data_IF_391493199337
#
_entry.id   IF_391493199337
#
_cell.length_a   1.000
_cell.length_b   1.000
_cell.length_c   1.000
_cell.angle_alpha   90.00
_cell.angle_beta   90.00
_cell.angle_gamma   90.00
#
_symmetry.space_group_name_H-M   'P 1'
#
loop_
_entity.id
_entity.type
_entity.pdbx_description
1 polymer ?
#
# COMPACT_ATOMS: atom_id res chain seq x y z
N UNK A 1 9.49 -13.33 19.39
CA UNK A 1 10.40 -13.24 18.70
C UNK A 1 10.12 -11.95 17.88
N UNK A 2 11.05 -10.98 18.06
CA UNK A 2 10.54 -10.10 16.62
C UNK A 2 10.66 -10.91 14.87
N UNK A 3 9.83 -10.76 14.15
CA UNK A 3 9.72 -11.23 12.97
C UNK A 3 10.71 -10.52 12.02
N UNK A 4 11.45 -11.10 11.39
CA UNK A 4 12.68 -10.52 9.91
C UNK A 4 11.50 -9.85 9.27
N UNK A 5 12.42 -8.56 8.77
CA UNK A 5 11.74 -7.91 7.52
C UNK A 5 12.48 -7.15 6.44
N UNK A 6 12.23 -7.06 5.09
CA UNK A 6 13.27 -6.61 4.82
C UNK A 6 12.54 -5.58 2.83
N UNK A 7 12.77 -4.53 2.59
CA UNK A 7 12.38 -4.33 1.70
C UNK A 7 12.79 -4.71 0.49
N UNK A 8 11.91 -5.24 -0.38
CA UNK A 8 12.50 -6.63 -1.92
C UNK A 8 13.24 -5.67 -2.96
N UNK A 9 13.03 -4.25 -3.18
CA UNK A 9 13.66 -3.56 -3.68
C UNK A 9 14.40 -2.21 -2.86
N UNK A 10 15.56 -2.21 -2.83
CA UNK A 10 16.11 -0.52 -2.05
C UNK A 10 16.40 0.17 -2.85
N UNK A 11 16.40 0.24 -4.74
CA UNK A 11 16.83 1.42 -5.50
C UNK A 11 15.20 2.10 -5.35
N UNK A 12 14.03 1.43 -4.87
CA UNK A 12 12.33 2.08 -5.36
C UNK A 12 12.64 3.21 -4.49
N UNK A 13 12.91 2.64 -2.58
CA UNK A 13 12.54 3.37 -1.36
C UNK A 13 13.96 2.91 -0.50
N UNK A 14 12.97 2.89 0.93
CA UNK A 14 13.78 2.72 2.01
C UNK A 14 13.01 2.29 3.04
N UNK A 15 13.61 1.31 4.22
CA UNK A 15 12.78 0.43 5.31
C UNK A 15 11.89 1.44 5.76
N UNK A 16 10.36 2.12 6.07
CA UNK A 16 9.64 2.67 6.32
C UNK A 16 8.83 2.18 7.18
N UNK A 17 9.29 1.49 8.79
CA UNK A 17 8.83 0.33 9.61
C UNK A 17 8.42 1.07 10.93
N UNK A 18 7.50 1.11 11.63
CA UNK A 18 7.30 2.11 12.85
C UNK A 18 7.14 0.86 13.98
N UNK A 19 7.65 0.86 15.21
CA UNK A 19 7.26 0.30 16.36
C UNK A 19 6.71 0.41 17.50
N UNK A 20 5.44 1.12 17.53
CA UNK A 20 4.98 1.74 18.52
C UNK A 20 4.50 1.52 20.17
N UNK A 21 5.23 -0.32 19.85
CA UNK A 21 4.20 -0.87 20.84
C UNK A 21 4.92 -2.18 20.70
N UNK A 22 5.73 -3.37 21.89
CA UNK A 22 6.42 -4.05 21.91
C UNK A 22 6.25 -5.33 20.41
N UNK A 23 4.68 -5.27 20.18
CA UNK A 23 4.17 -6.55 19.46
C UNK A 23 3.43 -5.64 18.22
N UNK A 24 3.23 -4.45 17.97
CA UNK A 24 2.62 -4.14 16.58
C UNK A 24 3.97 -3.29 15.86
N UNK A 25 3.68 -3.69 14.66
CA UNK A 25 4.55 -2.79 13.33
C UNK A 25 4.00 -2.36 12.52
N UNK A 26 4.19 -1.05 11.91
CA UNK A 26 3.41 -0.35 10.65
C UNK A 26 4.35 -0.12 10.18
N UNK A 27 3.71 -0.68 9.21
CA UNK A 27 4.45 -0.61 7.54
C UNK A 27 3.95 0.54 6.84
N UNK A 28 4.94 1.53 6.54
CA UNK A 28 4.20 3.03 5.66
C UNK A 28 5.05 2.55 4.45
N UNK A 29 4.48 3.33 3.30
CA UNK A 29 4.78 3.27 1.94
C UNK A 29 6.19 3.88 1.99
N UNK A 30 7.31 2.54 1.32
CA UNK A 30 8.52 2.67 1.16
C UNK A 30 9.20 3.78 0.24
N UNK A 31 8.45 3.58 -0.93
CA UNK A 31 9.09 4.43 -1.99
C UNK A 31 9.05 5.83 -2.00
N UNK A 32 9.53 6.41 -2.83
CA UNK A 32 9.69 7.52 -2.92
C UNK A 32 8.91 8.16 -4.63
N UNK A 33 8.93 7.15 -5.66
CA UNK A 33 7.64 7.56 -6.38
C UNK A 33 6.23 6.57 -5.73
N UNK A 34 5.11 7.16 -6.53
CA UNK A 34 3.96 6.88 -5.67
C UNK A 34 3.23 5.64 -6.90
N UNK A 35 3.66 5.18 -8.24
CA UNK A 35 2.95 4.35 -8.98
C UNK A 35 3.91 3.62 -9.18
N UNK A 36 5.77 3.29 -8.61
CA UNK A 36 6.70 2.28 -8.85
C UNK A 36 7.62 2.12 -7.77
N UNK A 37 6.74 1.05 -6.68
CA UNK A 37 7.10 0.27 -5.75
C UNK A 37 7.52 -1.16 -5.70
N UNK A 38 8.03 -1.36 -4.58
CA UNK A 38 8.46 -2.84 -3.85
C UNK A 38 7.97 -3.41 -2.66
N UNK A 39 7.51 -4.46 -1.72
CA UNK A 39 6.96 -4.99 -1.28
C UNK A 39 7.93 -4.79 -0.19
N UNK A 40 7.47 -4.92 0.72
CA UNK A 40 8.11 -5.50 2.06
C UNK A 40 8.01 -7.46 1.83
N UNK A 41 9.47 -7.60 1.85
CA UNK A 41 9.24 -9.35 2.63
C UNK A 41 9.06 -9.91 3.98
N UNK A 42 8.18 -10.59 4.68
CA UNK A 42 8.08 -10.71 6.01
C UNK A 42 8.43 -12.37 6.22
N UNK A 43 9.57 -12.77 7.25
CA UNK A 43 8.97 -14.04 7.82
C UNK A 43 8.19 -14.17 8.94
N UNK A 44 7.23 -14.77 8.88
CA UNK A 44 6.25 -14.53 9.90
C UNK A 44 6.56 -15.79 11.07
N UNK A 45 7.14 -16.10 11.89
CA UNK A 45 7.36 -17.16 13.11
C UNK A 45 5.81 -17.73 13.05
N UNK A 46 5.63 -18.64 13.95
CA UNK A 46 4.10 -19.71 13.84
C UNK A 46 3.59 -18.49 15.13
N UNK A 47 2.60 -18.66 14.95
CA UNK A 47 1.87 -17.43 15.78
C UNK A 47 0.44 -16.92 15.71
N UNK A 48 0.18 -16.41 16.46
CA UNK A 48 -1.59 -15.58 16.05
C UNK A 48 -1.12 -14.43 15.85
N UNK A 49 -1.60 -13.35 14.47
CA UNK A 49 -1.44 -12.19 14.49
C UNK A 49 -2.93 -11.27 14.06
N UNK A 50 -2.60 -10.27 14.20
CA UNK A 50 -3.79 -9.24 13.90
C UNK A 50 -3.25 -8.70 12.82
N UNK A 51 -3.71 -8.45 11.53
CA UNK A 51 -3.83 -7.79 10.61
C UNK A 51 -4.69 -6.77 10.22
N UNK A 52 -3.79 -5.69 9.90
CA UNK A 52 -4.52 -4.18 9.58
C UNK A 52 -4.59 -3.68 8.53
N UNK A 53 -5.01 -3.55 7.66
CA UNK A 53 -4.27 -2.90 5.84
C UNK A 53 -5.52 -1.56 5.37
N UNK A 54 -4.67 -0.68 5.41
CA UNK A 54 -5.41 0.39 4.68
C UNK A 54 -5.22 0.56 3.03
N UNK A 55 -6.04 0.96 2.50
CA UNK A 55 -5.49 1.17 0.83
C UNK A 55 -5.39 2.82 0.68
N UNK A 56 -4.70 2.96 -0.41
CA UNK A 56 -4.43 4.45 -0.40
C UNK A 56 -5.49 5.49 -1.07
N UNK A 57 -5.06 6.79 -0.72
CA UNK A 57 -5.86 7.82 -1.22
C UNK A 57 -5.82 7.60 -2.69
N UNK A 58 -6.81 8.32 -3.46
CA UNK A 58 -6.76 8.87 -5.09
C UNK A 58 -5.68 9.85 -4.45
N UNK A 59 -5.66 10.68 -5.93
CA UNK A 59 -4.72 11.86 -6.13
C UNK A 59 -5.93 13.25 -6.08
N UNK A 60 -5.01 13.99 -5.21
CA UNK A 60 -6.21 14.80 -5.07
C UNK A 60 -5.06 16.38 -4.83
N UNK A 61 -5.87 17.40 -5.93
CA UNK A 61 -5.03 18.37 -5.60
C UNK A 61 -4.89 19.31 -4.19
N UNK A 62 -6.35 19.62 -3.75
CA UNK A 62 -6.53 20.63 -2.51
C UNK A 62 -6.13 19.85 -1.65
N UNK A 63 -5.36 18.56 -1.49
CA UNK A 63 -4.71 18.11 0.15
C UNK A 63 -6.02 17.96 0.89
N UNK A 64 -7.21 17.71 0.47
CA UNK A 64 -8.16 17.67 1.56
C UNK A 64 -8.33 15.64 1.77
N UNK A 65 -7.87 15.37 3.41
CA UNK A 65 -8.15 13.92 3.13
C UNK A 65 -9.87 13.37 2.53
N UNK A 66 -9.86 13.91 1.34
CA UNK A 66 -11.27 13.16 0.36
C UNK A 66 -11.01 11.74 0.35
N UNK A 67 -11.68 10.49 0.57
CA UNK A 67 -11.57 9.68 0.49
C UNK A 67 -10.30 8.83 0.61
N UNK A 68 -10.10 8.24 2.09
CA UNK A 68 -9.25 7.41 2.36
C UNK A 68 -9.74 6.02 2.25
N UNK A 69 -8.87 5.26 1.29
CA UNK A 69 -8.92 4.22 1.26
C UNK A 69 -9.43 3.13 1.80
N UNK A 70 -10.30 1.84 2.02
CA UNK A 70 -10.98 0.85 2.34
C UNK A 70 -9.45 0.26 3.59
N UNK A 71 -10.40 0.58 4.84
CA UNK A 71 -9.84 -0.79 5.57
C UNK A 71 -10.57 -2.03 5.59
N UNK A 72 -9.28 -3.03 6.16
CA UNK A 72 -9.54 -4.55 6.88
C UNK A 72 -8.88 -4.70 7.45
N UNK A 73 -9.42 -5.74 7.94
CA UNK A 73 -8.90 -6.44 9.24
C UNK A 73 -9.12 -7.49 9.43
N UNK A 74 -8.55 -8.68 9.98
CA UNK A 74 -8.66 -10.27 9.77
C UNK A 74 -7.45 -10.71 11.22
N UNK A 75 -7.80 -11.94 11.61
CA UNK A 75 -6.97 -13.11 12.26
C UNK A 75 -6.14 -13.56 11.40
N UNK A 76 -4.76 -13.84 11.52
CA UNK A 76 -3.99 -15.21 10.87
C UNK A 76 -3.54 -15.78 12.13
N UNK A 77 -3.66 -17.20 11.96
CA UNK A 77 -3.06 -18.18 12.61
C UNK A 77 -1.89 -18.94 11.61
N UNK A 78 -1.17 -19.25 12.21
CA UNK A 78 0.35 -19.32 11.92
C UNK A 78 0.99 -20.92 12.66
N UNK A 79 0.72 -21.82 11.95
CA UNK A 79 1.43 -22.89 12.52
C UNK A 79 2.92 -23.66 12.43
N UNK A 80 3.77 -22.95 11.30
CA UNK A 80 4.91 -22.91 10.35
C UNK A 80 5.30 -21.60 10.95
N UNK A 81 6.87 -21.10 10.63
CA UNK A 81 7.17 -20.06 9.76
C UNK A 81 6.76 -20.22 8.63
N UNK A 82 6.22 -19.05 8.00
CA UNK A 82 5.54 -18.32 6.88
C UNK A 82 6.31 -17.37 5.91
N UNK A 83 6.54 -17.21 4.91
CA UNK A 83 7.30 -16.33 4.37
C UNK A 83 5.74 -15.40 3.95
N UNK A 84 5.90 -14.39 3.34
CA UNK A 84 4.47 -13.06 3.50
C UNK A 84 5.27 -11.65 2.50
N UNK A 85 4.53 -11.19 1.52
CA UNK A 85 4.78 -9.90 1.26
C UNK A 85 3.61 -9.40 1.34
N UNK A 86 4.15 -7.78 2.09
CA UNK A 86 3.46 -6.74 2.33
C UNK A 86 3.25 -5.51 1.51
N UNK A 87 2.12 -5.58 0.47
CA UNK A 87 1.93 -4.28 -0.65
C UNK A 87 1.33 -2.69 0.48
N UNK A 88 2.04 -2.03 0.17
CA UNK A 88 1.39 -1.09 0.50
C UNK A 88 1.44 -0.05 -0.50
N UNK A 89 -0.43 0.30 -0.64
CA UNK A 89 -0.38 0.77 -1.85
C UNK A 89 -0.14 2.31 -2.13
N UNK A 90 0.27 3.11 -2.77
CA UNK A 90 0.66 3.80 -3.43
C UNK A 90 -0.20 5.54 -3.39
N UNK A 91 -0.12 6.97 -3.04
CA UNK A 91 -1.43 7.57 -3.57
C UNK A 91 -1.17 7.80 -5.00
N UNK A 92 -2.35 8.12 -5.62
CA UNK A 92 -2.52 8.56 -7.21
C UNK A 92 -1.79 9.86 -6.97
N UNK A 93 -1.77 10.53 -8.40
CA UNK A 93 -1.17 11.98 -8.43
C UNK A 93 -1.97 13.24 -9.19
N UNK A 94 -2.15 14.11 -8.95
CA UNK A 94 -2.42 15.17 -8.82
C UNK A 94 -2.03 16.76 -9.40
N UNK A 95 -1.80 16.76 -10.13
CA UNK A 95 -1.12 18.00 -10.60
C UNK A 95 -1.83 19.06 -11.64
N UNK A 96 -1.50 20.20 -11.28
CA UNK A 96 -2.18 21.39 -12.30
C UNK A 96 -1.61 21.55 -13.98
N UNK A 97 -1.14 20.15 -14.62
CA UNK A 97 -0.65 20.05 -15.61
C UNK A 97 -1.72 19.39 -16.11
N UNK A 98 -2.70 19.52 -17.14
CA UNK A 98 -3.31 18.89 -17.71
C UNK A 98 -2.51 17.45 -18.60
N UNK A 99 -3.23 16.70 -18.75
CA UNK A 99 -2.56 15.36 -19.05
C UNK A 99 -2.94 14.51 -17.84
N UNK A 100 -2.43 13.46 -18.32
CA UNK A 100 -2.21 11.94 -17.22
C UNK A 100 -1.52 11.93 -15.85
N UNK A 101 -3.03 11.50 -15.19
CA UNK A 101 -2.37 11.68 -13.90
C UNK A 101 -2.55 10.23 -13.64
N UNK A 102 -0.99 10.22 -13.33
CA UNK A 102 -0.44 7.98 -12.40
C UNK A 102 -1.32 7.89 -11.39
N UNK A 103 -1.99 6.46 -11.52
CA UNK A 103 -2.54 5.99 -10.61
C UNK A 103 -1.46 5.23 -9.50
N UNK A 104 -1.89 5.02 -8.05
CA UNK A 104 -1.29 4.89 -6.93
C UNK A 104 -0.56 3.34 -7.48
N UNK A 105 0.36 3.22 -6.78
CA UNK A 105 1.12 1.67 -6.81
C UNK A 105 0.00 0.62 -6.16
N UNK A 106 0.12 -0.46 -6.78
CA UNK A 106 -0.86 -1.30 -6.83
C UNK A 106 -1.87 -1.56 -6.88
N UNK A 107 -2.27 -1.24 -8.56
CA UNK A 107 -3.35 -1.39 -8.96
C UNK A 107 -4.50 0.14 -8.93
N UNK A 108 -3.95 1.39 -8.87
CA UNK A 108 -4.28 2.49 -9.36
C UNK A 108 -4.84 2.79 -10.24
N UNK A 109 -5.52 3.34 -11.07
CA UNK A 109 -6.36 3.52 -12.02
C UNK A 109 -5.78 5.10 -12.07
N UNK A 110 -5.40 4.82 -13.78
CA UNK A 110 -4.85 6.48 -14.15
C UNK A 110 -6.11 7.50 -14.65
N UNK A 111 -6.05 8.58 -13.92
CA UNK A 111 -7.01 9.78 -14.55
C UNK A 111 -6.60 10.45 -15.38
N UNK A 112 -7.22 12.01 -15.69
CA UNK A 112 -6.77 12.63 -16.50
C UNK A 112 -7.42 14.05 -16.10
N UNK A 113 -6.35 15.22 -16.04
CA UNK A 113 -6.98 16.80 -15.94
C UNK A 113 -6.66 17.37 -17.33
N UNK A 114 -8.14 18.08 -17.75
CA UNK A 114 -8.25 18.61 -18.80
C UNK A 114 -7.88 20.29 -18.58
N UNK A 115 -8.58 20.91 -17.54
CA UNK A 115 -8.10 22.30 -17.38
C UNK A 115 -8.64 22.56 -16.12
N UNK A 116 -8.25 23.83 -15.08
CA UNK A 116 -8.67 24.07 -13.59
C UNK A 116 -10.35 24.63 -13.83
N UNK A 117 -10.64 24.99 -15.03
CA UNK A 117 -12.68 25.49 -15.56
C UNK A 117 -13.34 24.62 -15.09
N UNK A 118 -12.21 23.39 -15.24
CA UNK A 118 -13.76 22.01 -15.13
C UNK A 118 -13.79 20.93 -13.88
N UNK A 119 -12.57 20.34 -13.05
CA UNK A 119 -12.22 19.86 -11.87
C UNK A 119 -10.85 19.54 -12.06
N UNK A 120 -10.13 19.52 -11.10
CA UNK A 120 -8.79 18.80 -11.41
C UNK A 120 -8.77 17.12 -10.76
N UNK A 121 -8.60 16.38 -11.84
CA UNK A 121 -8.93 14.92 -12.30
C UNK A 121 -7.40 14.76 -11.22
N UNK A 122 -7.68 13.41 -11.34
CA UNK A 122 -6.22 12.66 -10.33
C UNK A 122 -6.55 11.22 -10.73
N UNK A 123 -5.49 10.81 -10.32
CA UNK A 123 -5.23 9.13 -10.29
C UNK A 123 -5.77 8.28 -9.45
N UNK A 124 -6.48 7.22 -9.04
CA UNK A 124 -6.36 6.30 -8.28
C UNK A 124 -5.92 6.16 -7.32
N UNK A 125 -5.68 5.75 -5.78
CA UNK A 125 -5.31 5.16 -4.93
C UNK A 125 -4.76 3.65 -5.48
N UNK A 126 -3.35 3.34 -4.74
CA UNK A 126 -3.23 1.93 -4.55
C UNK A 126 -3.91 1.14 -3.74
N UNK A 127 -3.63 -0.50 -3.83
CA UNK A 127 -4.34 -1.16 -3.15
C UNK A 127 -2.55 -1.37 -1.80
N UNK A 128 -3.80 -1.93 -0.64
CA UNK A 128 -2.26 -2.76 0.06
C UNK A 128 -2.71 -4.05 0.69
N UNK A 129 -2.27 -4.69 0.54
CA UNK A 129 -2.38 -6.40 0.70
C UNK A 129 -1.18 -7.18 1.18
N UNK A 130 -1.99 -7.97 1.61
CA UNK A 130 -0.68 -8.70 2.31
C UNK A 130 -0.90 -10.25 1.46
N UNK A 131 0.03 -10.99 1.01
CA UNK A 131 0.50 -12.32 -0.06
C UNK A 131 1.11 -13.48 1.20
N UNK A 132 0.99 -14.77 0.99
CA UNK A 132 1.48 -15.96 2.15
C UNK A 132 1.86 -16.44 0.88
N UNK A 133 3.15 -17.32 1.30
CA UNK A 133 4.19 -18.75 0.73
C UNK A 133 5.10 -18.00 -1.11
N UNK A 134 3.96 -17.54 -1.81
CA UNK A 134 3.92 -16.46 -3.00
C UNK A 134 3.56 -15.25 -3.62
N UNK A 135 4.57 -14.90 -3.58
CA UNK A 135 4.05 -13.38 -4.19
C UNK A 135 3.46 -12.92 -5.71
N UNK A 136 1.94 -13.76 -5.20
CA UNK A 136 1.05 -13.72 -6.52
C UNK A 136 -0.27 -13.21 -5.57
N UNK A 137 -0.95 -12.25 -6.88
CA UNK A 137 -2.58 -12.34 -6.34
C UNK A 137 -3.59 -12.80 -5.83
N UNK A 138 -3.41 -13.96 -6.25
CA UNK A 138 -3.89 -15.19 -5.81
C UNK A 138 -3.75 -15.81 -4.78
N UNK A 139 -2.60 -15.64 -3.64
CA UNK A 139 -2.24 -16.06 -2.48
C UNK A 139 -2.53 -14.96 -1.49
N UNK A 140 -2.91 -14.14 -1.72
CA UNK A 140 -3.95 -13.02 -0.70
C UNK A 140 -4.49 -13.04 -0.27
N UNK A 141 -4.16 -12.88 1.03
CA UNK A 141 -5.46 -13.21 2.31
C UNK A 141 -6.07 -11.73 3.11
N UNK A 142 -5.65 -10.94 2.73
CA UNK A 142 -6.26 -9.80 3.01
C UNK A 142 -5.75 -8.19 1.81
N UNK A 143 -6.71 -7.64 2.19
CA UNK A 143 -6.55 -6.17 1.56
C UNK A 143 -7.34 -4.99 1.43
N UNK A 144 -6.68 -3.59 1.77
CA UNK A 144 -7.35 -2.59 1.93
C UNK A 144 -7.81 -2.06 0.24
N UNK A 145 -8.44 -2.19 0.11
CA UNK A 145 -9.31 -1.62 -1.30
C UNK A 145 -9.15 0.47 -1.54
N UNK A 146 -8.79 0.48 -3.11
CA UNK A 146 -8.59 1.65 -3.07
C UNK A 146 -9.50 2.91 -3.14
N UNK A 147 -9.29 4.10 -2.79
CA UNK A 147 -9.76 5.34 -3.41
C UNK A 147 -9.99 5.21 -4.66
N UNK A 148 -10.72 5.65 -5.35
CA UNK A 148 -10.63 6.58 -7.16
C UNK A 148 -11.52 7.80 -6.59
#
# INVERSE_FOLDING_TARGET
>A
MPFTFNLTDHSKGTNKVFNDKENEYTFEYPCSSTYDCAPYEVNFPPGSYLLEVWGAQGGWYNKADECLGGYSKGILSLKNETKGYLYVGGRGTATTVPGIQMGGFNGGGNGYFYSAKEMYGGGGGGASDIRLEMDLLTTRIIAGRICN
#
